data_IF_149399311993
#
_entry.id   IF_149399311993
#
_cell.length_a   1.000
_cell.length_b   1.000
_cell.length_c   1.000
_cell.angle_alpha   90.00
_cell.angle_beta   90.00
_cell.angle_gamma   90.00
#
_symmetry.space_group_name_H-M   'P 1'
#
loop_
_entity.id
_entity.type
_entity.pdbx_description
1 polymer ?
#
# COMPACT_ATOMS: atom_id res chain seq x y z
N UNK A 1 19.17 17.05 -10.91
CA UNK A 1 19.08 17.85 -9.65
C UNK A 1 17.90 18.15 -8.73
N UNK A 2 16.86 18.52 -9.58
CA UNK A 2 15.50 19.23 -8.95
C UNK A 2 15.12 17.69 -7.85
N UNK A 3 15.34 16.55 -8.52
CA UNK A 3 14.86 15.78 -7.59
C UNK A 3 15.36 15.38 -6.09
N UNK A 4 16.44 16.08 -5.79
CA UNK A 4 17.45 15.96 -5.10
C UNK A 4 16.96 17.48 -4.02
N UNK A 5 16.96 18.68 -4.76
CA UNK A 5 16.76 19.90 -4.41
C UNK A 5 15.12 20.11 -3.82
N UNK A 6 14.13 19.09 -4.28
CA UNK A 6 12.98 19.64 -4.12
C UNK A 6 12.51 19.20 -3.19
N UNK A 7 11.44 19.32 -2.03
CA UNK A 7 10.39 18.37 -1.31
C UNK A 7 8.87 18.56 -1.57
N UNK A 8 8.43 17.59 -2.17
CA UNK A 8 6.93 17.61 -1.82
C UNK A 8 6.27 17.51 -0.72
N UNK A 9 5.20 18.07 -0.18
CA UNK A 9 4.44 18.63 0.54
C UNK A 9 2.88 18.38 0.57
N UNK A 10 2.37 16.95 0.58
CA UNK A 10 0.49 17.20 0.32
C UNK A 10 0.16 16.58 1.74
N UNK A 11 -1.43 17.07 1.90
CA UNK A 11 -1.73 16.69 2.75
C UNK A 11 -3.57 16.70 2.61
N UNK A 12 -3.87 15.21 2.37
CA UNK A 12 -5.31 14.66 1.98
C UNK A 12 -5.93 14.15 3.02
N UNK A 13 -7.15 13.98 3.34
CA UNK A 13 -7.94 13.03 3.74
C UNK A 13 -7.64 11.49 3.01
N UNK A 14 -7.58 10.21 3.20
CA UNK A 14 -8.24 9.00 2.85
C UNK A 14 -9.23 8.50 2.67
N UNK A 15 -9.36 7.88 1.44
CA UNK A 15 -10.94 7.77 0.90
C UNK A 15 -11.22 5.89 1.02
N UNK A 16 -12.59 6.29 1.47
CA UNK A 16 -12.94 4.77 1.20
C UNK A 16 -13.99 4.70 0.61
N UNK A 17 -14.78 3.39 0.53
CA UNK A 17 -15.95 3.13 -0.27
C UNK A 17 -16.98 4.75 -0.31
N UNK A 18 -17.38 4.77 0.66
CA UNK A 18 -18.40 5.95 0.67
C UNK A 18 -17.89 7.86 0.23
N UNK A 19 -17.06 8.06 0.04
CA UNK A 19 -16.05 9.51 -0.37
C UNK A 19 -15.14 9.29 -1.59
N UNK A 20 -15.26 8.06 -2.28
CA UNK A 20 -14.35 7.82 -3.59
C UNK A 20 -14.63 8.51 -4.40
N UNK A 21 -13.68 9.48 -4.92
CA UNK A 21 -13.44 9.80 -6.33
C UNK A 21 -12.30 9.46 -7.27
N UNK A 22 -12.78 9.53 -8.30
CA UNK A 22 -11.94 8.76 -9.30
C UNK A 22 -10.72 10.02 -9.90
N UNK A 23 -11.30 11.20 -9.78
CA UNK A 23 -10.26 12.32 -10.22
C UNK A 23 -9.08 12.47 -9.47
N UNK A 24 -9.48 12.16 -8.03
CA UNK A 24 -8.01 12.31 -6.93
C UNK A 24 -7.51 10.71 -6.99
N UNK A 25 -8.09 10.17 -7.46
CA UNK A 25 -6.79 8.74 -7.77
C UNK A 25 -6.35 8.71 -9.10
N UNK A 26 -6.72 9.70 -10.07
CA UNK A 26 -6.04 9.65 -11.24
C UNK A 26 -4.53 10.93 -10.90
N UNK A 27 -4.97 11.66 -9.65
CA UNK A 27 -3.92 12.43 -9.51
C UNK A 27 -2.97 12.31 -7.91
N UNK A 28 -3.17 10.77 -7.86
CA UNK A 28 -2.32 10.46 -6.62
C UNK A 28 -0.79 10.27 -6.69
N UNK A 29 -0.29 10.59 -5.71
CA UNK A 29 1.37 10.93 -5.41
C UNK A 29 1.70 10.17 -4.50
N UNK A 30 1.19 8.62 -4.17
CA UNK A 30 1.30 7.60 -3.03
C UNK A 30 1.23 6.34 -4.27
N UNK A 31 1.89 5.61 -4.40
CA UNK A 31 1.09 4.13 -5.40
C UNK A 31 1.98 3.23 -4.63
N UNK A 32 1.57 1.87 -4.85
CA UNK A 32 1.85 0.84 -4.88
C UNK A 32 2.62 0.42 -6.24
N UNK A 33 3.73 -0.30 -5.85
CA UNK A 33 4.17 -1.22 -7.04
C UNK A 33 4.08 -2.63 -6.48
N UNK A 34 3.77 -3.56 -7.69
CA UNK A 34 3.37 -4.48 -7.40
C UNK A 34 4.18 -5.60 -8.33
N UNK A 35 4.70 -6.68 -8.19
CA UNK A 35 5.49 -7.92 -9.05
C UNK A 35 5.09 -7.89 -10.16
N UNK A 36 3.79 -8.00 -11.05
CA UNK A 36 3.32 -8.03 -12.14
C UNK A 36 3.26 -6.86 -13.37
N UNK A 37 3.52 -5.96 -12.18
CA UNK A 37 4.50 -4.36 -13.21
C UNK A 37 2.85 -3.33 -12.99
N UNK A 38 2.11 -3.42 -12.03
CA UNK A 38 0.91 -2.54 -12.08
C UNK A 38 1.21 -1.61 -10.81
N UNK A 39 0.86 -0.49 -11.13
CA UNK A 39 1.19 0.75 -10.14
C UNK A 39 0.06 1.25 -9.79
N UNK A 40 -0.82 1.15 -8.67
CA UNK A 40 -1.54 0.86 -7.72
C UNK A 40 -1.82 2.36 -6.56
N UNK A 41 -2.56 3.24 -6.80
CA UNK A 41 -3.04 4.66 -5.99
C UNK A 41 -3.19 3.84 -4.33
N UNK A 42 -2.59 4.71 -3.43
CA UNK A 42 -2.68 4.03 -1.73
C UNK A 42 -4.17 4.05 -1.77
N UNK A 43 -5.57 4.78 -1.77
CA UNK A 43 -6.38 4.48 -1.33
C UNK A 43 -7.35 3.43 -2.23
N UNK A 44 -7.07 3.27 -3.62
CA UNK A 44 -7.39 2.13 -4.22
C UNK A 44 -6.73 0.67 -4.11
N UNK A 45 -5.89 1.05 -3.55
CA UNK A 45 -4.89 -0.59 -2.69
C UNK A 45 -5.39 -1.02 -1.42
N UNK A 46 -5.59 0.08 -0.73
CA UNK A 46 -6.36 -0.31 0.74
C UNK A 46 -7.51 -0.49 0.74
N UNK A 47 -8.59 0.10 -0.47
CA UNK A 47 -10.06 0.01 -0.25
C UNK A 47 -10.91 -1.49 -1.50
N UNK A 48 -9.90 -1.68 -2.15
CA UNK A 48 -10.11 -2.44 -3.27
C UNK A 48 -9.32 -3.77 -3.74
N UNK A 49 -8.14 -3.14 -3.59
CA UNK A 49 -7.26 -4.45 -4.30
C UNK A 49 -6.29 -5.28 -3.26
N UNK A 50 -5.93 -4.73 -2.02
CA UNK A 50 -5.20 -5.16 -1.10
C UNK A 50 -5.77 -6.56 -0.71
N UNK A 51 -7.05 -7.10 -0.43
CA UNK A 51 -7.46 -8.61 -0.68
C UNK A 51 -6.92 -9.24 -1.24
N UNK A 52 -7.44 -9.21 -3.02
CA UNK A 52 -6.98 -9.87 -3.76
C UNK A 52 -5.18 -10.28 -3.97
N UNK A 53 -4.38 -9.04 -3.53
CA UNK A 53 -3.09 -8.95 -3.55
C UNK A 53 -2.22 -9.45 -2.46
N UNK A 54 -2.77 -9.24 -1.18
CA UNK A 54 -2.49 -10.31 -0.04
C UNK A 54 -2.33 -11.83 -0.32
N UNK A 55 -3.86 -12.59 -1.15
CA UNK A 55 -4.51 -13.68 -1.21
C UNK A 55 -3.68 -14.49 -2.30
N UNK A 56 -2.59 -13.41 -2.96
CA UNK A 56 -1.70 -13.99 -4.60
C UNK A 56 0.16 -13.93 -3.49
N UNK A 57 0.12 -13.08 -3.12
CA UNK A 57 1.59 -12.83 -2.06
C UNK A 57 1.67 -12.39 -0.92
N UNK A 58 0.16 -12.67 -0.19
CA UNK A 58 1.10 -12.69 1.13
C UNK A 58 1.50 -14.34 1.11
N UNK A 59 3.14 -13.88 2.70
CA UNK A 59 2.72 -15.07 3.43
C UNK A 59 2.19 -15.28 4.18
N UNK A 60 1.74 -15.87 5.16
CA UNK A 60 0.70 -16.91 6.20
C UNK A 60 2.19 -15.80 7.57
N UNK A 61 1.89 -15.67 8.44
CA UNK A 61 2.39 -15.25 9.98
C UNK A 61 3.18 -16.76 10.45
N UNK A 62 2.93 -17.51 10.59
CA UNK A 62 3.41 -18.89 11.18
C UNK A 62 4.71 -18.72 9.76
N UNK A 63 4.24 -19.39 8.15
CA UNK A 63 5.58 -19.88 7.46
C UNK A 63 6.38 -18.47 7.35
N UNK A 64 6.84 -17.22 7.14
CA UNK A 64 7.53 -16.34 7.97
C UNK A 64 8.40 -16.20 9.10
N UNK A 65 7.61 -16.67 9.97
CA UNK A 65 8.33 -16.61 11.49
C UNK A 65 9.18 -18.13 11.28
N UNK A 66 8.72 -19.36 10.93
CA UNK A 66 9.34 -20.53 10.76
C UNK A 66 10.76 -20.43 10.19
N UNK A 67 10.67 -19.49 9.01
CA UNK A 67 11.62 -19.28 7.85
C UNK A 67 12.47 -18.46 8.54
N UNK A 68 12.43 -17.35 8.74
CA UNK A 68 13.10 -16.22 9.99
C UNK A 68 13.68 -16.88 11.29
N UNK A 69 13.01 -18.25 11.91
CA UNK A 69 13.65 -18.10 13.46
C UNK A 69 13.38 -17.43 14.12
N UNK A 70 12.16 -16.75 14.64
CA UNK A 70 12.13 -15.25 15.34
C UNK A 70 10.70 -15.23 16.00
N UNK A 71 10.53 -15.33 16.60
CA UNK A 71 9.76 -14.93 17.90
C UNK A 71 8.66 -13.89 17.89
N UNK A 72 7.42 -13.68 17.27
CA UNK A 72 6.73 -12.27 16.90
C UNK A 72 6.42 -12.51 18.85
N UNK A 73 6.89 -10.85 19.37
CA UNK A 73 5.87 -11.02 20.06
C UNK A 73 4.91 -9.28 19.90
N UNK A 74 3.33 -9.87 19.64
CA UNK A 74 2.29 -8.74 19.53
C UNK A 74 2.81 -7.87 20.87
N UNK A 75 2.59 -6.52 20.32
CA UNK A 75 2.41 -5.40 21.86
C UNK A 75 0.81 -5.97 22.06
N UNK A 76 1.07 -5.96 23.12
CA UNK A 76 -0.58 -6.13 23.79
C UNK A 76 -1.57 -4.48 24.02
#
# INVERSE_FOLDING_TARGET
DLQRTAILLSAMHFMDPYNFDLERVQRCVIHYAVPDGRIIPFCTMNSIHRSGIEKDLGLPIKEWVAKHNVEISQPS
#
